data_IF_058945185599
#
_entry.id   IF_058945185599
#
_cell.length_a   1.000
_cell.length_b   1.000
_cell.length_c   1.000
_cell.angle_alpha   90.00
_cell.angle_beta   90.00
_cell.angle_gamma   90.00
#
_symmetry.space_group_name_H-M   'P 1'
#
loop_
_entity.id
_entity.type
_entity.pdbx_description
1 polymer ?
#
# COMPACT_ATOMS: atom_id res chain seq x y z
N UNK A 1 3.30 -4.84 18.73
CA UNK A 1 2.37 -4.90 17.53
C UNK A 1 2.97 -4.25 16.57
N UNK A 2 3.15 -5.10 15.21
CA UNK A 2 3.75 -5.36 14.25
C UNK A 2 3.84 -4.82 13.25
N UNK A 3 4.42 -3.26 12.99
CA UNK A 3 4.47 -2.57 11.53
C UNK A 3 4.88 -3.82 10.39
N UNK A 4 3.66 -3.96 10.04
CA UNK A 4 3.76 -3.99 7.90
C UNK A 4 5.31 -4.34 7.63
N UNK A 5 5.92 -3.01 7.15
CA UNK A 5 7.48 -3.54 7.15
C UNK A 5 8.53 -3.88 8.01
N UNK A 6 8.37 -3.96 8.88
CA UNK A 6 9.20 -4.63 10.31
C UNK A 6 9.34 -6.26 10.03
N UNK A 7 7.80 -6.93 9.84
CA UNK A 7 7.75 -8.47 9.46
C UNK A 7 7.92 -9.03 8.12
N UNK A 8 6.89 -7.99 7.42
CA UNK A 8 7.17 -8.17 5.78
C UNK A 8 8.55 -7.97 5.14
N UNK A 9 9.72 -6.79 5.70
CA UNK A 9 10.88 -6.27 5.12
C UNK A 9 11.76 -7.84 4.92
N UNK A 10 11.85 -8.66 5.94
CA UNK A 10 12.71 -9.56 5.73
C UNK A 10 12.08 -10.64 5.10
N UNK A 11 11.13 -10.69 4.78
CA UNK A 11 10.28 -11.89 3.84
C UNK A 11 10.97 -11.53 2.68
N UNK A 12 10.38 -10.19 2.23
CA UNK A 12 10.43 -9.69 0.93
C UNK A 12 11.96 -9.55 0.53
N UNK A 13 13.01 -9.89 1.28
CA UNK A 13 14.85 -9.64 1.29
C UNK A 13 14.75 -11.81 1.27
N UNK A 14 14.17 -12.36 1.79
CA UNK A 14 14.39 -13.86 1.50
C UNK A 14 13.84 -14.00 0.54
N UNK A 15 12.70 -13.68 -0.13
CA UNK A 15 12.23 -13.50 -1.88
C UNK A 15 12.97 -13.01 -2.93
N UNK A 16 14.17 -12.26 -2.36
CA UNK A 16 14.80 -11.80 -3.43
C UNK A 16 15.83 -12.06 -3.95
N UNK A 17 16.49 -12.66 -2.62
CA UNK A 17 18.07 -13.40 -2.39
C UNK A 17 17.65 -14.56 -2.86
N UNK A 18 16.63 -15.19 -2.84
CA UNK A 18 16.45 -16.69 -3.05
C UNK A 18 16.52 -17.19 -4.61
N UNK A 19 17.78 -17.74 -4.86
CA UNK A 19 18.40 -18.18 -6.13
C UNK A 19 17.27 -19.32 -7.46
N UNK A 20 15.73 -19.80 -6.81
CA UNK A 20 15.18 -20.22 -7.54
C UNK A 20 13.96 -19.35 -7.77
N UNK A 21 14.15 -18.33 -6.79
CA UNK A 21 12.53 -17.26 -7.25
C UNK A 21 12.85 -16.34 -8.30
N UNK A 22 12.12 -16.43 -9.31
CA UNK A 22 12.09 -14.63 -10.45
C UNK A 22 10.96 -14.38 -10.02
N UNK A 23 11.69 -12.33 -9.36
CA UNK A 23 10.61 -11.59 -9.05
C UNK A 23 10.07 -10.59 -10.21
N UNK A 24 9.08 -10.71 -11.21
CA UNK A 24 8.75 -9.44 -11.90
C UNK A 24 7.96 -8.69 -10.75
N UNK A 25 8.61 -7.59 -10.69
CA UNK A 25 7.46 -6.54 -10.10
C UNK A 25 7.50 -5.59 -11.40
N UNK A 26 6.96 -4.50 -10.66
CA UNK A 26 5.73 -4.09 -11.68
C UNK A 26 5.35 -4.36 -13.04
N UNK A 27 4.63 -5.69 -12.69
CA UNK A 27 3.96 -6.59 -13.25
C UNK A 27 2.78 -6.86 -12.83
N UNK A 28 1.60 -7.79 -14.16
CA UNK A 28 0.26 -8.24 -14.06
C UNK A 28 0.57 -9.08 -14.93
N UNK A 29 -0.18 -10.12 -14.87
CA UNK A 29 -0.64 -11.50 -15.11
C UNK A 29 -1.67 -10.75 -16.49
N UNK A 30 -1.50 -11.00 -17.56
CA UNK A 30 -2.50 -10.76 -18.40
C UNK A 30 -3.48 -11.48 -18.89
N UNK A 31 -2.76 -13.17 -18.93
CA UNK A 31 -3.44 -14.32 -19.38
C UNK A 31 -2.89 -15.24 -19.00
N UNK A 32 -3.49 -16.55 -19.23
CA UNK A 32 -3.38 -17.93 -18.42
C UNK A 32 -4.18 -18.66 -19.61
N UNK A 33 -3.04 -20.31 -19.71
CA UNK A 33 -4.05 -21.18 -20.98
C UNK A 33 -3.40 -21.96 -20.40
N UNK A 34 -3.57 -23.57 -21.06
CA UNK A 34 -3.00 -24.78 -20.66
C UNK A 34 -3.58 -24.98 -19.35
N UNK A 35 -3.39 -26.18 -18.61
CA UNK A 35 -3.64 -26.89 -17.48
C UNK A 35 -2.71 -27.11 -16.30
N UNK A 36 -3.47 -27.94 -15.24
CA UNK A 36 -2.17 -28.63 -14.31
C UNK A 36 -1.45 -28.82 -14.68
N UNK A 37 -0.25 -29.05 -14.64
CA UNK A 37 1.09 -28.82 -14.94
C UNK A 37 1.62 -28.43 -15.91
N UNK A 38 0.95 -27.52 -17.10
CA UNK A 38 1.12 -27.26 -17.75
C UNK A 38 0.72 -26.17 -18.30
N UNK A 39 0.81 -24.90 -18.01
CA UNK A 39 0.13 -23.61 -17.75
C UNK A 39 1.33 -22.50 -18.95
N UNK A 40 0.76 -21.68 -19.51
CA UNK A 40 1.24 -20.73 -20.37
C UNK A 40 1.21 -19.74 -19.39
N UNK A 41 1.69 -18.79 -18.54
CA UNK A 41 1.28 -17.75 -18.22
C UNK A 41 1.83 -16.21 -19.41
N UNK A 42 0.96 -15.62 -19.74
CA UNK A 42 1.27 -14.39 -19.90
C UNK A 42 1.50 -13.19 -19.07
N UNK A 43 2.67 -12.56 -18.72
CA UNK A 43 3.05 -11.43 -18.04
C UNK A 43 3.45 -9.79 -18.55
N UNK A 44 2.38 -9.25 -17.89
CA UNK A 44 2.63 -7.68 -18.65
C UNK A 44 3.65 -7.16 -17.71
N UNK A 45 4.78 -6.91 -18.30
CA UNK A 45 6.05 -6.00 -17.36
C UNK A 45 5.80 -4.71 -17.87
N UNK A 46 5.58 -3.58 -17.16
CA UNK A 46 5.08 -2.01 -17.22
C UNK A 46 6.44 -1.22 -17.19
N UNK A 47 6.39 -0.80 -18.58
CA UNK A 47 7.66 0.25 -18.16
C UNK A 47 7.81 1.29 -17.41
N UNK A 48 9.04 0.96 -16.30
CA UNK A 48 9.32 1.73 -15.44
C UNK A 48 10.10 3.56 -15.80
N UNK A 49 10.29 3.18 -16.90
CA UNK A 49 11.28 4.20 -17.28
C UNK A 49 12.66 4.30 -16.24
N UNK A 50 12.88 3.63 -15.60
CA UNK A 50 14.31 3.54 -15.14
C UNK A 50 15.16 2.44 -15.03
N UNK A 51 15.96 1.88 -15.97
CA UNK A 51 16.72 1.02 -15.99
C UNK A 51 17.35 0.32 -15.07
N UNK A 52 16.58 -0.87 -14.37
CA UNK A 52 16.61 -1.35 -13.35
C UNK A 52 17.75 -2.05 -12.66
N UNK A 53 18.54 -2.22 -13.78
CA UNK A 53 20.43 -2.54 -13.91
C UNK A 53 20.98 -1.59 -13.47
N UNK A 54 20.67 -0.61 -13.81
CA UNK A 54 21.71 0.66 -13.32
C UNK A 54 21.20 1.29 -12.40
N UNK A 55 19.63 1.32 -11.62
CA UNK A 55 19.72 2.32 -10.72
C UNK A 55 19.75 1.59 -9.68
N UNK A 56 20.64 2.60 -8.91
CA UNK A 56 20.69 1.90 -7.30
C UNK A 56 20.03 2.36 -6.05
N UNK A 57 19.00 2.73 -6.30
CA UNK A 57 18.06 3.49 -5.18
C UNK A 57 17.94 4.74 -4.27
N UNK A 58 19.07 5.35 -5.05
CA UNK A 58 19.87 6.39 -4.25
C UNK A 58 18.74 7.38 -4.05
N UNK A 59 18.04 7.76 -4.88
CA UNK A 59 16.56 8.89 -4.09
C UNK A 59 16.74 9.92 -4.97
N UNK A 60 17.99 10.77 -5.52
CA UNK A 60 18.28 11.65 -6.02
C UNK A 60 17.78 12.25 -7.17
N UNK A 61 16.45 11.52 -7.40
CA UNK A 61 15.78 11.70 -9.11
C UNK A 61 14.30 12.21 -8.19
N UNK A 62 14.22 11.48 -7.11
CA UNK A 62 13.08 11.64 -6.62
C UNK A 62 13.14 13.01 -5.75
N UNK A 63 14.35 13.63 -5.20
CA UNK A 63 14.44 14.72 -3.88
C UNK A 63 14.28 16.14 -5.79
N UNK A 64 15.07 15.66 -6.56
CA UNK A 64 15.25 16.64 -7.67
C UNK A 64 13.99 16.74 -8.30
N UNK A 65 12.73 16.19 -8.64
CA UNK A 65 11.66 16.27 -9.13
C UNK A 65 11.08 17.01 -9.06
N UNK A 66 10.90 18.04 -9.86
CA UNK A 66 9.74 18.97 -9.99
C UNK A 66 8.37 19.08 -9.95
N UNK A 67 8.31 18.29 -10.44
CA UNK A 67 6.51 17.69 -10.06
C UNK A 67 6.16 17.06 -8.96
N UNK A 68 5.57 17.81 -8.07
CA UNK A 68 5.12 17.37 -6.93
C UNK A 68 3.67 17.02 -6.13
N UNK A 69 3.61 16.62 -5.36
CA UNK A 69 2.10 16.49 -4.77
C UNK A 69 0.97 15.74 -6.05
N UNK A 70 2.31 14.97 -6.57
CA UNK A 70 1.24 13.62 -6.94
C UNK A 70 0.49 12.80 -6.15
N UNK A 71 -0.61 12.22 -6.04
CA UNK A 71 -0.88 11.65 -5.23
C UNK A 71 -0.29 10.03 -4.79
N UNK A 72 -0.17 9.60 -3.64
CA UNK A 72 0.99 9.11 -2.97
C UNK A 72 -0.30 7.53 -3.12
N UNK A 73 -0.01 6.53 -3.75
CA UNK A 73 -1.23 5.21 -4.25
C UNK A 73 -0.92 4.34 -3.27
N UNK A 74 0.32 4.84 -2.53
CA UNK A 74 1.33 3.75 -2.26
C UNK A 74 1.03 3.75 -0.28
N UNK A 75 0.48 5.03 -0.42
CA UNK A 75 0.08 5.79 0.87
C UNK A 75 -1.53 5.93 0.75
N UNK A 76 -2.64 5.43 -0.27
CA UNK A 76 -3.88 5.41 -0.03
C UNK A 76 -4.18 6.83 0.00
N UNK A 77 -3.30 7.56 -1.01
CA UNK A 77 -4.13 8.75 -1.14
C UNK A 77 -3.43 9.63 -0.08
N UNK A 78 -3.25 9.26 0.77
CA UNK A 78 -3.40 10.31 1.94
C UNK A 78 -1.92 11.13 2.46
N UNK A 79 -0.91 10.60 1.43
CA UNK A 79 0.15 11.12 1.26
C UNK A 79 0.07 12.12 -0.27
N UNK A 80 1.39 12.89 -0.47
CA UNK A 80 1.65 13.23 -1.52
C UNK A 80 3.55 12.59 -2.05
N UNK A 81 3.50 12.31 -3.19
CA UNK A 81 4.92 11.66 -3.36
C UNK A 81 5.58 13.14 -5.32
N UNK A 82 6.17 12.56 -5.81
CA UNK A 82 6.29 12.77 -7.28
C UNK A 82 6.43 12.08 -8.04
N UNK A 83 6.75 12.69 -9.50
CA UNK A 83 6.42 11.69 -10.31
C UNK A 83 7.41 10.24 -11.26
N UNK A 84 8.51 10.87 -10.30
CA UNK A 84 9.24 9.79 -9.83
C UNK A 84 9.64 9.53 -8.54
N UNK A 85 9.63 7.79 -8.30
CA UNK A 85 9.84 7.62 -6.78
C UNK A 85 10.14 6.53 -6.89
N UNK A 86 10.66 6.01 -5.30
CA UNK A 86 10.42 5.06 -4.61
C UNK A 86 9.53 4.67 -3.60
N UNK A 87 8.47 3.52 -3.82
CA UNK A 87 7.24 4.06 -2.93
C UNK A 87 7.88 3.63 -1.76
N UNK A 88 8.71 3.35 -1.05
CA UNK A 88 8.87 3.22 0.69
C UNK A 88 10.52 2.45 0.52
N UNK A 89 11.52 3.39 1.70
CA UNK A 89 12.87 3.12 1.69
C UNK A 89 12.79 1.73 1.76
N UNK A 90 12.30 0.58 2.29
CA UNK A 90 12.43 -0.72 2.38
C UNK A 90 11.94 -1.66 1.21
N UNK A 91 11.28 -0.62 -0.10
CA UNK A 91 10.85 -1.92 -1.00
C UNK A 91 11.79 -2.23 -1.40
N UNK A 92 11.60 -3.88 -2.42
CA UNK A 92 12.23 -4.43 -3.07
C UNK A 92 11.68 -4.95 -4.13
N UNK A 93 12.16 -4.62 -5.44
CA UNK A 93 13.73 -4.01 -5.63
C UNK A 93 13.25 -2.57 -5.17
N UNK A 94 14.31 -1.86 -4.49
CA UNK A 94 14.76 -0.59 -4.01
C UNK A 94 15.27 0.14 -5.27
N UNK A 95 13.81 0.41 -6.33
CA UNK A 95 14.26 1.25 -7.96
C UNK A 95 13.05 2.27 -7.75
N UNK A 96 13.46 3.10 -8.42
CA UNK A 96 12.50 4.17 -9.05
C UNK A 96 12.17 3.84 -9.76
N UNK A 97 10.68 4.28 -10.13
CA UNK A 97 9.93 4.46 -11.34
C UNK A 97 9.24 5.62 -11.65
N UNK A 98 9.18 5.89 -12.67
CA UNK A 98 8.50 7.22 -13.39
C UNK A 98 6.72 6.88 -13.40
N UNK A 99 5.95 7.34 -13.03
CA UNK A 99 4.75 7.41 -12.93
C UNK A 99 4.62 8.40 -14.60
N UNK A 100 3.71 7.65 -15.86
CA UNK A 100 4.08 8.24 -16.81
C UNK A 100 2.77 9.32 -16.70
N UNK A 101 1.26 9.43 -16.10
CA UNK A 101 0.51 10.35 -16.23
C UNK A 101 1.26 11.86 -15.52
N UNK A 102 2.42 11.78 -14.57
CA UNK A 102 2.45 12.78 -13.95
C UNK A 102 3.13 13.36 -14.44
N UNK A 103 4.37 12.71 -15.28
CA UNK A 103 5.61 12.93 -15.82
C UNK A 103 5.63 13.60 -16.90
N UNK A 104 6.18 15.46 -16.78
CA UNK A 104 6.58 16.73 -17.89
C UNK A 104 7.08 15.95 -18.79
N UNK A 105 8.02 15.28 -18.40
CA UNK A 105 8.91 14.82 -19.69
C UNK A 105 7.95 13.73 -20.61
N UNK A 106 7.08 13.11 -19.76
CA UNK A 106 6.85 11.57 -21.00
C UNK A 106 5.26 12.37 -21.63
N UNK A 107 4.51 13.24 -20.83
CA UNK A 107 2.98 14.58 -20.93
C UNK A 107 3.51 15.66 -22.11
N UNK A 108 4.34 16.07 -21.73
CA UNK A 108 4.80 17.23 -22.64
C UNK A 108 6.31 17.97 -23.26
N UNK A 109 6.84 16.52 -22.95
CA UNK A 109 8.21 16.72 -23.79
C UNK A 109 8.96 17.63 -22.95
N UNK A 110 8.46 18.79 -22.16
CA UNK A 110 9.82 19.57 -21.31
C UNK A 110 10.12 19.50 -20.24
N UNK A 111 10.61 18.23 -20.11
CA UNK A 111 11.71 17.94 -18.57
C UNK A 111 12.57 17.13 -18.75
N UNK A 112 13.56 17.05 -18.10
CA UNK A 112 14.73 15.66 -17.94
C UNK A 112 15.32 16.00 -16.98
N UNK A 113 14.95 16.76 -15.76
CA UNK A 113 15.48 16.76 -14.19
C UNK A 113 16.33 15.50 -13.86
N UNK A 114 15.23 14.56 -13.45
CA UNK A 114 15.97 13.47 -13.37
C UNK A 114 16.91 12.44 -14.20
N UNK A 115 16.99 12.54 -15.63
CA UNK A 115 18.03 11.86 -16.55
C UNK A 115 19.15 13.03 -16.00
N UNK A 116 19.42 14.07 -16.01
CA UNK A 116 19.97 14.71 -15.70
C UNK A 116 21.23 14.72 -14.58
N UNK A 117 20.12 14.36 -13.14
CA UNK A 117 21.07 14.66 -11.63
C UNK A 117 21.08 12.66 -11.96
N UNK A 118 20.89 11.29 -12.44
CA UNK A 118 21.32 10.16 -12.32
C UNK A 118 22.30 10.05 -12.23
N UNK A 119 23.28 9.74 -11.52
CA UNK A 119 24.82 9.40 -11.54
C UNK A 119 25.11 7.98 -12.42
N UNK A 120 23.71 7.24 -12.39
CA UNK A 120 24.50 6.00 -13.24
C UNK A 120 23.36 6.02 -14.55
N UNK A 121 22.83 7.19 -14.97
CA UNK A 121 22.12 7.45 -15.76
C UNK A 121 21.22 6.22 -16.33
N UNK A 122 20.58 5.92 -15.73
CA UNK A 122 19.61 4.74 -15.18
C UNK A 122 17.91 5.39 -15.80
N UNK A 123 18.25 6.56 -16.48
CA UNK A 123 16.59 7.02 -17.06
C UNK A 123 16.39 6.64 -18.60
N UNK A 124 15.28 5.77 -18.81
CA UNK A 124 15.16 5.56 -20.24
C UNK A 124 13.40 5.80 -20.58
N UNK A 125 13.04 7.18 -21.08
CA UNK A 125 12.38 7.48 -21.38
C UNK A 125 11.55 7.34 -23.04
N UNK A 126 12.30 6.08 -23.68
CA UNK A 126 11.94 4.91 -24.53
C UNK A 126 11.35 3.96 -23.94
N UNK A 127 11.68 3.64 -22.29
CA UNK A 127 11.08 2.36 -22.21
C UNK A 127 9.83 1.75 -22.47
N UNK A 128 9.18 0.59 -23.05
CA UNK A 128 8.03 0.30 -23.40
C UNK A 128 7.45 -1.35 -22.57
N UNK A 129 6.00 -1.28 -22.31
CA UNK A 129 5.48 -2.69 -22.09
C UNK A 129 6.13 -3.48 -22.33
N UNK A 130 6.74 -5.00 -21.88
CA UNK A 130 6.81 -5.85 -22.56
C UNK A 130 5.86 -7.18 -22.00
N UNK A 131 6.00 -7.70 -22.86
CA UNK A 131 4.84 -8.71 -22.84
C UNK A 131 5.95 -10.25 -22.79
N UNK A 132 5.94 -10.98 -21.49
CA UNK A 132 6.55 -12.09 -21.63
C UNK A 132 5.84 -13.51 -21.18
N UNK A 133 6.40 -14.73 -21.95
CA UNK A 133 5.37 -16.00 -21.43
C UNK A 133 5.98 -16.84 -20.98
N UNK A 134 5.60 -17.17 -19.70
CA UNK A 134 6.23 -18.46 -18.79
C UNK A 134 5.78 -19.57 -18.57
N UNK A 135 6.53 -20.72 -18.84
CA UNK A 135 5.71 -21.93 -18.52
C UNK A 135 5.66 -22.24 -16.71
N UNK A 136 4.50 -22.85 -16.09
CA UNK A 136 4.51 -23.16 -14.52
C UNK A 136 3.56 -24.22 -14.51
N UNK A 137 3.77 -24.95 -13.97
CA UNK A 137 3.31 -26.64 -13.30
C UNK A 137 1.83 -26.02 -12.97
N UNK A 138 2.16 -24.95 -12.10
CA UNK A 138 0.89 -24.29 -10.70
C UNK A 138 0.80 -23.12 -10.46
N UNK A 139 -0.43 -22.64 -10.34
CA UNK A 139 -0.26 -21.37 -10.06
C UNK A 139 -0.94 -20.96 -8.69
N UNK A 140 -0.57 -20.48 -8.11
CA UNK A 140 -0.70 -19.74 -6.70
C UNK A 140 -1.40 -17.85 -6.23
N UNK A 141 -2.68 -18.57 -6.68
CA UNK A 141 -3.74 -16.86 -6.67
C UNK A 141 -3.62 -16.44 -5.31
N UNK A 142 -2.57 -15.05 -5.00
CA UNK A 142 -2.21 -14.40 -3.58
C UNK A 142 -2.25 -12.94 -4.08
N UNK A 143 -3.53 -12.46 -4.76
CA UNK A 143 -4.12 -11.05 -5.47
C UNK A 143 -3.98 -10.07 -4.44
N UNK A 144 -4.35 -10.20 -3.09
CA UNK A 144 -4.39 -9.67 -2.24
C UNK A 144 -6.04 -9.43 -1.67
N UNK A 145 -6.30 -8.09 -1.81
CA UNK A 145 -7.98 -7.41 -1.78
C UNK A 145 -7.94 -5.81 -2.41
N UNK A 146 -8.70 -5.84 -3.12
CA UNK A 146 -9.44 -4.23 -2.56
C UNK A 146 -10.36 -3.67 -2.04
N UNK A 147 -10.26 -2.12 -1.33
CA UNK A 147 -11.47 -1.96 -0.53
C UNK A 147 -12.59 -1.76 -1.69
N UNK A 148 -13.72 -2.04 -1.28
CA UNK A 148 -15.22 -1.72 -1.72
C UNK A 148 -15.09 -0.07 -1.82
N UNK A 149 -16.24 0.51 -2.55
CA UNK A 149 -15.96 2.15 -2.24
C UNK A 149 -16.95 2.30 -1.35
N UNK A 150 -16.43 2.55 0.03
CA UNK A 150 -17.04 3.19 1.61
C UNK A 150 -18.31 3.97 1.26
N UNK A 151 -18.05 5.06 0.14
CA UNK A 151 -18.32 6.58 0.07
C UNK A 151 -19.94 5.79 -0.08
N UNK A 152 -20.40 4.56 -0.90
CA UNK A 152 -21.95 4.43 -0.81
C UNK A 152 -22.68 4.02 0.68
N UNK A 153 -21.83 4.37 1.99
CA UNK A 153 -22.34 4.35 3.05
C UNK A 153 -22.64 5.85 4.45
N UNK A 154 -23.31 6.53 3.18
CA UNK A 154 -23.04 8.06 3.20
C UNK A 154 -23.51 8.49 4.79
N UNK A 155 -24.02 7.54 5.78
CA UNK A 155 -23.92 7.89 6.78
C UNK A 155 -22.70 7.82 7.95
N UNK A 156 -21.69 7.28 7.66
CA UNK A 156 -20.56 7.68 7.97
C UNK A 156 -19.64 8.78 7.61
N UNK A 157 -20.40 9.41 6.63
CA UNK A 157 -19.78 10.54 5.57
C UNK A 157 -18.24 10.41 5.03
N UNK A 158 -18.15 9.11 4.61
CA UNK A 158 -17.40 8.83 3.89
C UNK A 158 -16.86 9.52 2.42
N UNK A 159 -15.48 10.72 1.82
CA UNK A 159 -15.29 10.89 1.03
C UNK A 159 -15.72 12.30 1.25
N UNK A 160 -17.05 12.82 2.29
CA UNK A 160 -17.55 14.23 2.69
C UNK A 160 -16.87 14.87 3.74
N UNK A 161 -16.15 14.23 4.16
CA UNK A 161 -15.31 14.98 5.21
C UNK A 161 -13.91 13.92 5.57
N UNK A 162 -13.11 15.19 5.98
CA UNK A 162 -11.54 14.98 5.27
C UNK A 162 -11.09 14.19 6.51
N UNK A 163 -11.86 13.75 7.93
CA UNK A 163 -10.68 13.09 8.79
C UNK A 163 -12.15 11.70 8.77
N UNK A 164 -12.77 11.48 7.69
CA UNK A 164 -13.33 10.38 8.16
C UNK A 164 -12.70 9.63 6.52
N UNK A 165 -11.80 8.22 7.64
CA UNK A 165 -10.61 7.93 6.74
C UNK A 165 -10.95 6.43 6.65
N UNK A 166 -10.45 5.30 5.95
CA UNK A 166 -10.32 3.74 5.72
C UNK A 166 -8.99 3.59 6.66
N UNK A 167 -9.06 2.64 7.32
CA UNK A 167 -8.10 1.59 7.75
C UNK A 167 -7.48 1.62 7.35
N UNK A 168 -6.63 1.27 5.87
CA UNK A 168 -5.73 1.28 5.32
C UNK A 168 -4.84 2.56 5.27
N UNK A 169 -5.61 3.87 4.83
CA UNK A 169 -5.11 5.32 5.09
C UNK A 169 -4.52 5.31 6.88
N UNK A 170 -5.69 5.16 7.73
CA UNK A 170 -4.78 5.04 9.09
C UNK A 170 -3.71 4.32 9.49
N UNK A 171 -3.81 2.90 9.14
CA UNK A 171 -2.35 2.21 8.87
C UNK A 171 -1.22 2.71 8.11
N UNK A 172 -1.44 3.66 7.14
CA UNK A 172 -0.49 4.67 6.64
C UNK A 172 0.13 5.63 7.02
N UNK A 173 -0.56 6.32 8.14
CA UNK A 173 -0.72 6.97 9.16
C UNK A 173 0.38 6.84 10.54
N UNK A 174 -0.22 5.46 10.78
CA UNK A 174 0.70 4.56 12.07
C UNK A 174 2.09 4.50 11.52
N UNK A 175 2.44 4.13 10.26
CA UNK A 175 3.33 3.76 9.40
C UNK A 175 4.48 4.61 9.99
N UNK A 176 5.80 4.20 10.73
CA UNK A 176 7.35 5.52 10.49
C UNK A 176 7.48 5.30 8.98
N UNK A 177 7.72 4.66 8.18
CA UNK A 177 7.47 5.06 6.96
C UNK A 177 6.84 5.56 5.63
N UNK A 178 5.66 6.42 6.55
CA UNK A 178 4.35 6.49 6.29
C UNK A 178 4.49 7.93 5.83
N UNK A 179 3.37 8.77 5.25
CA UNK A 179 3.25 10.12 4.68
C UNK A 179 3.69 11.05 5.83
N UNK A 180 3.60 10.69 7.38
CA UNK A 180 3.91 11.93 8.72
C UNK A 180 4.63 11.13 9.52
N UNK A 181 5.56 9.91 8.86
CA UNK A 181 6.55 9.37 9.70
C UNK A 181 6.01 8.97 10.77
N UNK A 182 4.82 8.30 11.00
CA UNK A 182 4.43 7.70 11.84
C UNK A 182 3.23 8.47 13.36
N UNK A 183 3.07 9.69 12.66
CA UNK A 183 3.06 10.61 13.41
C UNK A 183 0.99 10.68 13.34
N UNK A 184 -0.19 10.67 14.00
CA UNK A 184 -1.61 10.15 13.40
C UNK A 184 -2.14 11.73 13.58
N UNK A 185 -2.36 12.08 12.83
CA UNK A 185 -3.02 13.54 12.86
C UNK A 185 -4.24 13.54 11.42
N UNK A 186 -5.06 14.39 11.72
CA UNK A 186 -5.80 15.05 11.06
C UNK A 186 -6.27 15.42 9.66
N UNK A 187 -6.19 14.59 8.61
CA UNK A 187 -6.29 14.96 7.53
C UNK A 187 -6.68 16.97 7.21
N UNK A 188 -7.71 16.78 8.14
CA UNK A 188 -8.35 18.31 8.17
C UNK A 188 -7.62 19.74 7.90
N UNK A 189 -6.49 19.34 9.14
CA UNK A 189 -5.69 20.42 10.07
C UNK A 189 -4.26 20.25 10.30
N UNK A 190 -3.49 18.72 10.41
CA UNK A 190 -2.90 18.23 10.93
C UNK A 190 -2.31 18.30 12.32
N UNK A 191 -3.40 18.43 13.08
CA UNK A 191 -2.79 17.87 14.25
C UNK A 191 -3.40 16.84 14.95
N UNK A 192 -2.91 16.40 16.26
CA UNK A 192 -3.44 15.41 16.70
C UNK A 192 -4.85 15.25 17.34
N UNK A 193 -5.31 13.64 16.82
CA UNK A 193 -6.73 13.64 17.21
C UNK A 193 -6.75 13.31 18.80
N UNK A 194 -7.81 13.69 19.45
CA UNK A 194 -8.10 13.55 20.90
C UNK A 194 -8.91 12.46 20.96
N UNK A 195 -9.74 12.33 20.40
CA UNK A 195 -10.89 11.15 19.91
C UNK A 195 -10.90 10.45 18.43
N UNK A 196 -11.13 9.14 18.61
CA UNK A 196 -10.67 8.68 17.42
C UNK A 196 -12.16 7.28 17.55
N UNK A 197 -12.59 7.41 16.74
CA UNK A 197 -14.08 6.43 16.16
C UNK A 197 -13.60 5.18 15.20
N UNK A 198 -13.52 3.94 15.45
CA UNK A 198 -13.27 2.69 14.60
C UNK A 198 -14.71 2.25 14.41
N UNK A 199 -15.41 2.40 12.75
CA UNK A 199 -16.76 1.57 12.79
C UNK A 199 -16.38 0.24 12.41
N UNK A 200 -16.74 -0.92 12.75
CA UNK A 200 -16.67 -1.98 12.42
C UNK A 200 -17.62 -2.63 11.24
N UNK A 201 -17.14 -3.95 10.18
CA UNK A 201 -18.53 -3.96 9.73
C UNK A 201 -18.28 -2.77 8.30
N UNK A 202 -18.37 -2.03 8.09
CA UNK A 202 -18.72 -1.49 7.00
C UNK A 202 -18.32 -1.92 5.57
N UNK A 203 -19.27 -2.19 4.73
CA UNK A 203 -19.56 -3.13 3.67
C UNK A 203 -18.95 -4.57 4.27
N UNK A 204 -19.32 -4.91 5.31
CA UNK A 204 -19.32 -6.22 6.14
C UNK A 204 -20.51 -6.56 6.35
N UNK A 205 -21.13 -8.27 6.30
CA UNK A 205 -22.37 -8.63 7.03
C UNK A 205 -23.43 -7.37 6.97
N UNK A 206 -23.67 -6.88 5.47
CA UNK A 206 -24.37 -6.14 5.45
C UNK A 206 -25.30 -6.82 4.36
N UNK A 207 -26.52 -7.54 4.81
CA UNK A 207 -27.74 -8.41 3.50
C UNK A 207 -28.45 -7.46 3.11
N UNK A 208 -28.44 -5.82 3.84
CA UNK A 208 -29.29 -4.86 3.35
C UNK A 208 -28.80 -4.73 1.31
N UNK A 209 -27.38 -4.46 1.10
CA UNK A 209 -26.52 -4.20 0.23
C UNK A 209 -26.06 -5.91 -0.59
N UNK A 210 -25.92 -7.11 0.06
CA UNK A 210 -25.99 -8.20 -0.91
C UNK A 210 -24.38 -8.75 -0.35
N UNK A 211 -24.11 -8.25 1.06
CA UNK A 211 -22.71 -7.88 1.65
C UNK A 211 -22.95 -8.98 2.95
N UNK A 212 -23.21 -10.32 2.62
CA UNK A 212 -23.53 -11.37 3.76
C UNK A 212 -22.26 -11.81 4.56
N UNK A 213 -21.06 -11.73 4.18
CA UNK A 213 -19.83 -12.15 4.88
C UNK A 213 -19.34 -11.72 5.42
N UNK A 214 -18.52 -12.05 6.58
CA UNK A 214 -17.44 -10.99 7.58
C UNK A 214 -16.17 -11.31 6.78
N UNK A 215 -15.17 -10.30 6.80
CA UNK A 215 -14.12 -9.87 6.10
C UNK A 215 -13.20 -10.84 7.03
N UNK A 216 -13.31 -11.14 8.20
CA UNK A 216 -12.48 -11.84 8.60
C UNK A 216 -11.30 -11.48 9.90
N UNK A 217 -10.72 -10.10 9.44
CA UNK A 217 -9.66 -9.39 9.75
C UNK A 217 -9.95 -8.06 10.34
N UNK A 218 -11.11 -7.08 10.20
CA UNK A 218 -11.44 -6.46 10.86
C UNK A 218 -11.13 -5.99 11.86
N UNK A 219 -11.57 -6.94 12.99
CA UNK A 219 -11.62 -6.56 14.63
C UNK A 219 -10.30 -6.84 14.59
N UNK A 220 -9.15 -7.65 14.60
CA UNK A 220 -7.80 -7.70 14.74
C UNK A 220 -7.16 -6.27 14.51
N UNK A 221 -7.16 -5.86 13.09
CA UNK A 221 -6.66 -4.54 12.71
C UNK A 221 -6.79 -3.31 14.01
N UNK A 222 -8.16 -3.36 13.47
CA UNK A 222 -8.61 -2.60 14.62
C UNK A 222 -8.53 -2.69 15.87
N UNK A 223 -8.21 -3.54 16.78
CA UNK A 223 -7.63 -4.08 18.27
C UNK A 223 -6.00 -3.32 18.20
N UNK A 224 -5.28 -3.90 16.64
CA UNK A 224 -3.98 -2.94 16.59
C UNK A 224 -3.98 -1.52 16.48
N UNK A 225 -4.75 -0.87 16.23
CA UNK A 225 -4.98 0.37 15.65
C UNK A 225 -4.99 0.89 17.23
N UNK A 226 -6.33 0.49 17.71
CA UNK A 226 -6.54 1.36 18.96
C UNK A 226 -5.21 1.21 19.81
N UNK A 227 -4.85 -0.34 19.95
CA UNK A 227 -3.65 -0.29 21.03
C UNK A 227 -2.41 0.73 20.66
N UNK A 228 -1.68 0.72 19.42
CA UNK A 228 -1.47 1.78 18.63
C UNK A 228 -1.44 3.28 18.55
N UNK A 229 -2.46 3.41 18.82
CA UNK A 229 -3.13 4.83 19.13
C UNK A 229 -2.92 5.72 20.44
N UNK A 230 -3.20 4.68 21.31
CA UNK A 230 -2.67 5.07 22.88
C UNK A 230 -1.30 4.99 22.84
N UNK A 231 -0.61 4.23 22.48
CA UNK A 231 0.73 4.59 22.36
C UNK A 231 1.75 5.52 21.80
N UNK A 232 1.14 6.41 20.77
CA UNK A 232 1.43 6.95 20.11
C UNK A 232 0.67 8.50 20.81
N UNK A 233 -0.61 8.53 21.51
CA UNK A 233 -1.02 9.38 21.65
C UNK A 233 -1.92 9.12 23.12
N UNK A 234 -0.57 9.52 24.32
CA UNK A 234 -1.60 8.56 25.50
C UNK A 234 -2.52 9.27 26.10
N UNK A 235 -2.73 10.15 25.45
CA UNK A 235 -4.19 11.56 26.13
C UNK A 235 -5.28 11.34 25.33
N UNK A 236 -5.21 10.27 24.14
CA UNK A 236 -6.46 9.64 23.34
C UNK A 236 -7.24 8.89 24.08
N UNK A 237 -8.29 9.28 23.19
CA UNK A 237 -9.93 8.26 23.37
C UNK A 237 -10.17 7.46 22.42
N UNK A 238 -9.67 5.78 21.98
CA UNK A 238 -10.47 5.43 21.15
C UNK A 238 -11.82 4.34 21.21
N UNK A 239 -12.62 4.90 20.28
CA UNK A 239 -14.36 4.32 20.43
C UNK A 239 -14.13 3.26 19.24
N UNK A 240 -14.76 1.80 19.19
CA UNK A 240 -14.79 1.07 18.50
C UNK A 240 -16.23 0.36 18.68
N UNK A 241 -17.04 0.63 17.83
CA UNK A 241 -18.34 0.12 17.46
C UNK A 241 -18.19 -1.24 16.84
N UNK A 242 -18.70 -2.02 16.89
CA UNK A 242 -18.85 -3.44 16.58
C UNK A 242 -20.24 -3.93 16.84
N UNK A 243 -20.39 -4.79 16.30
CA UNK A 243 -21.54 -5.78 16.26
C UNK A 243 -20.91 -7.07 17.34
N UNK A 244 -20.05 -7.75 16.88
CA UNK A 244 -19.51 -8.51 17.60
C UNK A 244 -18.06 -8.93 17.63
N UNK A 245 -17.28 -9.07 18.24
CA UNK A 245 -15.35 -9.46 17.97
C UNK A 245 -15.35 -10.57 17.26
N UNK A 246 -14.82 -10.55 16.68
CA UNK A 246 -14.39 -11.99 15.85
C UNK A 246 -12.93 -12.04 15.54
N UNK A 247 -12.25 -12.82 16.63
CA UNK A 247 -10.71 -12.77 16.61
C UNK A 247 -10.23 -14.38 16.41
N UNK A 248 -10.41 -14.27 15.09
CA UNK A 248 -10.18 -15.96 14.45
C UNK A 248 -8.38 -15.58 14.13
N UNK A 249 -8.45 -16.81 14.88
CA UNK A 249 -6.67 -17.23 15.48
C UNK A 249 -6.18 -17.56 16.31
N UNK A 250 -4.73 -18.39 16.79
CA UNK A 250 -4.34 -18.42 17.48
C UNK A 250 -3.95 -17.28 18.03
N UNK A 251 -3.97 -17.10 19.67
CA UNK A 251 -3.58 -15.93 20.39
C UNK A 251 -4.31 -14.73 19.99
N UNK A 252 -5.20 -14.61 19.21
CA UNK A 252 -6.39 -13.33 19.22
C UNK A 252 -6.76 -12.90 19.90
N UNK A 253 -7.76 -14.03 20.72
CA UNK A 253 -8.94 -13.64 21.84
C UNK A 253 -7.73 -12.85 23.06
N UNK A 254 -6.79 -13.53 23.31
CA UNK A 254 -5.81 -13.06 24.17
C UNK A 254 -5.31 -11.64 23.67
N UNK A 255 -5.03 -10.97 22.93
CA UNK A 255 -4.86 -9.88 22.37
C UNK A 255 -5.85 -8.69 22.25
N UNK A 256 -7.04 -9.28 21.82
CA UNK A 256 -8.26 -8.62 22.17
C UNK A 256 -8.41 -7.95 23.60
N UNK A 257 -8.41 -8.76 24.39
CA UNK A 257 -8.67 -9.30 25.69
C UNK A 257 -7.79 -7.80 26.37
N UNK A 258 -6.04 -8.10 26.09
CA UNK A 258 -5.45 -7.14 26.67
C UNK A 258 -5.76 -5.92 25.65
N UNK A 259 -5.88 -5.75 24.54
CA UNK A 259 -6.19 -4.46 24.26
C UNK A 259 -7.30 -3.77 24.84
N UNK A 260 -8.35 -4.16 25.55
CA UNK A 260 -9.62 -3.87 26.04
C UNK A 260 -9.17 -3.30 27.75
N UNK A 261 -8.02 -4.08 27.87
CA UNK A 261 -7.49 -3.48 29.47
C UNK A 261 -6.41 -2.38 28.87
N UNK A 262 -6.17 -2.30 28.18
CA UNK A 262 -4.54 -0.87 28.03
C UNK A 262 -5.46 0.05 27.79
#
# INVERSE_FOLDING_TARGET
VDCAACILGPKMVDVSQNPNITLYACSEVQDVSGYVGNFDVTIKKRATYVDWSKCTGCGTCTEKCPTKNVPDHFNENVGKTTAINIPFPQAIPKRASINPQYCKKLTTGKCGVCAKVCPTKAINYEMKDELITEKVGCIIAATGYDLMDWTVYEQYGGGKYPDVITSLQYERLLNASGPTGGHIVRPSDGKEPKKIAFIQCVGSRDPSRGRNLCSGFCCMYTAKQAVLTKDHIPDSQSYVFYMDIRAVGKGYDEFTRRAVEE
#
